data_IF_873261986343
#
_entry.id   IF_873261986343
#
_cell.length_a   1.000
_cell.length_b   1.000
_cell.length_c   1.000
_cell.angle_alpha   90.00
_cell.angle_beta   90.00
_cell.angle_gamma   90.00
#
_symmetry.space_group_name_H-M   'P 1'
#
loop_
_entity.id
_entity.type
_entity.pdbx_description
1 polymer ?
#
# COMPACT_ATOMS: atom_id res chain seq x y z
N UNK A 1 -27.97 -5.37 25.70
CA UNK A 1 -26.33 -4.76 26.25
C UNK A 1 -25.49 -5.72 26.16
N UNK A 2 -24.78 -6.12 25.44
CA UNK A 2 -23.46 -6.98 24.96
C UNK A 2 -22.13 -7.38 25.68
N UNK A 3 -21.77 -8.44 26.63
CA UNK A 3 -21.35 -8.43 27.74
C UNK A 3 -19.93 -8.88 27.33
N UNK A 4 -18.93 -8.96 28.25
CA UNK A 4 -17.32 -8.93 27.94
C UNK A 4 -17.04 -8.51 26.53
N UNK A 5 -17.65 -7.52 26.07
CA UNK A 5 -16.63 -7.03 25.01
C UNK A 5 -16.22 -5.57 25.31
N UNK A 6 -14.98 -5.32 24.47
CA UNK A 6 -14.22 -4.21 24.68
C UNK A 6 -14.03 -3.39 23.23
N UNK A 7 -13.92 -2.29 23.42
CA UNK A 7 -13.95 -1.19 21.85
C UNK A 7 -13.01 -0.17 22.24
N UNK A 8 -11.77 -0.47 21.67
CA UNK A 8 -10.35 0.84 21.64
C UNK A 8 -11.02 1.62 20.43
N UNK A 9 -10.68 2.75 20.38
CA UNK A 9 -10.55 3.51 19.77
C UNK A 9 -8.67 4.07 19.25
N UNK A 10 -8.23 3.89 18.29
CA UNK A 10 -6.77 4.73 18.12
C UNK A 10 -7.13 5.65 17.86
N UNK A 11 -5.88 6.74 17.47
CA UNK A 11 -5.68 7.86 17.03
C UNK A 11 -6.81 8.64 15.89
N UNK A 12 -6.82 7.82 14.76
CA UNK A 12 -7.29 7.60 13.41
C UNK A 12 -8.31 8.59 13.07
N UNK A 13 -9.26 8.32 13.99
CA UNK A 13 -10.91 8.13 13.54
C UNK A 13 -11.38 8.06 15.11
N UNK A 14 -11.24 9.08 16.33
CA UNK A 14 -12.17 8.90 17.61
C UNK A 14 -14.32 9.18 17.27
N UNK A 15 -14.26 9.51 16.20
CA UNK A 15 -15.65 10.05 15.98
C UNK A 15 -16.63 8.60 15.75
N UNK A 16 -15.52 7.71 14.13
CA UNK A 16 -16.25 6.35 14.22
C UNK A 16 -16.37 5.46 15.22
N UNK A 17 -15.27 5.61 15.88
CA UNK A 17 -15.36 4.93 17.22
C UNK A 17 -16.67 5.35 18.44
N UNK A 18 -16.61 6.24 18.44
CA UNK A 18 -18.09 6.87 19.18
C UNK A 18 -18.80 6.08 18.60
N UNK A 19 -19.45 6.24 16.91
CA UNK A 19 -20.45 5.84 16.20
C UNK A 19 -20.66 4.30 16.31
N UNK A 20 -19.45 3.32 16.45
CA UNK A 20 -19.65 1.84 16.75
C UNK A 20 -20.01 1.82 18.31
N UNK A 21 -19.90 2.57 19.05
CA UNK A 21 -19.98 2.65 20.84
C UNK A 21 -21.35 2.57 20.84
N UNK A 22 -21.61 3.98 20.35
CA UNK A 22 -23.30 4.18 20.69
C UNK A 22 -24.18 3.05 19.82
N UNK A 23 -24.04 2.76 18.60
CA UNK A 23 -24.98 1.35 17.89
C UNK A 23 -24.54 0.58 18.78
N UNK A 24 -23.96 0.04 19.39
CA UNK A 24 -23.40 -1.19 20.43
C UNK A 24 -24.02 -1.01 21.73
N UNK A 25 -24.08 0.31 22.13
CA UNK A 25 -24.72 0.09 23.54
C UNK A 25 -23.94 0.17 24.67
N UNK A 26 -22.53 0.53 24.27
CA UNK A 26 -21.72 0.69 25.46
C UNK A 26 -20.50 1.38 25.50
N UNK A 27 -20.16 2.13 26.25
CA UNK A 27 -18.64 3.47 26.34
C UNK A 27 -17.79 2.87 25.88
N UNK A 28 -16.54 3.62 24.85
CA UNK A 28 -15.73 2.85 24.49
C UNK A 28 -14.74 2.88 25.61
N UNK A 29 -13.25 2.18 25.82
CA UNK A 29 -12.35 2.23 26.90
C UNK A 29 -11.51 3.32 26.74
N UNK A 30 -11.06 3.79 28.35
CA UNK A 30 -10.37 4.48 28.84
C UNK A 30 -8.80 3.82 28.43
N UNK A 31 -8.35 4.63 27.40
CA UNK A 31 -6.95 4.66 26.57
C UNK A 31 -5.93 6.19 27.32
N UNK A 32 -4.96 6.13 27.32
CA UNK A 32 -4.04 6.97 27.01
C UNK A 32 -3.17 6.48 26.14
N UNK A 33 -3.56 7.85 24.89
CA UNK A 33 -2.86 7.63 23.66
C UNK A 33 -1.82 8.69 23.65
N UNK A 34 -0.79 8.41 23.26
CA UNK A 34 -0.04 9.87 22.95
C UNK A 34 1.79 9.79 22.80
N UNK A 35 2.43 10.71 22.11
CA UNK A 35 3.82 10.52 21.65
C UNK A 35 4.24 11.56 22.77
N UNK A 36 5.89 10.42 23.24
CA UNK A 36 6.71 10.93 23.52
C UNK A 36 7.58 12.21 22.77
N UNK A 37 8.61 13.18 23.21
CA UNK A 37 9.06 14.17 22.59
C UNK A 37 10.26 13.46 21.69
N UNK A 38 10.27 12.59 21.32
CA UNK A 38 10.99 12.05 20.33
C UNK A 38 10.45 11.38 19.35
N UNK A 39 9.20 10.91 19.27
CA UNK A 39 7.95 11.13 18.24
C UNK A 39 7.80 9.32 18.40
N UNK A 40 8.08 8.80 19.61
CA UNK A 40 7.70 7.34 19.35
C UNK A 40 6.35 7.31 20.34
N UNK A 41 5.59 6.41 20.01
CA UNK A 41 4.38 6.26 20.44
C UNK A 41 3.96 5.45 21.73
N UNK A 42 3.21 5.82 22.76
CA UNK A 42 3.05 5.87 23.98
C UNK A 42 1.46 5.35 23.85
N UNK A 43 1.11 4.11 24.53
CA UNK A 43 -0.52 3.64 24.66
C UNK A 43 -0.25 2.46 26.32
N UNK A 44 -1.61 3.24 26.99
CA UNK A 44 -2.18 2.42 28.16
C UNK A 44 -3.19 2.52 28.16
N UNK A 45 -3.60 0.92 28.68
CA UNK A 45 -4.98 0.76 28.22
C UNK A 45 -5.10 0.47 30.01
N UNK A 46 -6.47 1.48 30.49
CA UNK A 46 -6.58 2.20 32.18
C UNK A 46 -7.77 1.14 32.38
N UNK A 47 -8.26 0.67 31.72
CA UNK A 47 -9.27 -0.89 32.47
C UNK A 47 -8.26 -2.50 31.76
N UNK A 48 -9.63 -3.37 32.85
CA UNK A 48 -9.26 -4.72 32.76
C UNK A 48 -9.64 -5.35 31.07
N UNK A 49 -9.03 -5.54 30.62
CA UNK A 49 -9.35 -6.36 29.26
C UNK A 49 -9.01 -8.16 29.46
N UNK A 50 -8.63 -8.23 30.96
CA UNK A 50 -8.55 -10.27 31.04
C UNK A 50 -10.01 -10.60 31.23
N UNK A 51 -9.47 -11.42 29.59
CA UNK A 51 -10.66 -12.57 29.40
C UNK A 51 -12.07 -11.97 28.64
N UNK A 52 -11.99 -10.86 27.91
CA UNK A 52 -12.55 -9.99 27.66
C UNK A 52 -12.47 -10.17 25.98
N UNK A 53 -13.54 -10.08 25.26
CA UNK A 53 -13.72 -9.82 23.73
C UNK A 53 -13.31 -8.76 23.06
N UNK A 54 -11.79 -7.52 22.65
CA UNK A 54 -11.34 -6.90 22.41
C UNK A 54 -11.37 -6.59 20.84
N UNK A 55 -12.21 -5.41 20.31
CA UNK A 55 -12.17 -4.64 19.09
C UNK A 55 -11.44 -3.39 19.32
N UNK A 56 -10.18 -3.46 18.20
CA UNK A 56 -9.47 -2.13 18.27
C UNK A 56 -9.72 -0.82 17.04
N UNK A 57 -10.29 -0.38 16.76
CA UNK A 57 -10.08 0.59 15.74
C UNK A 57 -9.29 1.16 15.07
N UNK A 58 -8.64 0.88 14.10
CA UNK A 58 -7.39 1.95 13.47
C UNK A 58 -8.16 2.00 11.97
N UNK A 59 -7.96 3.53 11.54
CA UNK A 59 -8.05 3.37 10.38
C UNK A 59 -6.72 3.52 9.49
N UNK A 60 -6.00 2.98 7.98
CA UNK A 60 -4.66 3.48 7.82
C UNK A 60 -4.68 4.82 6.65
N UNK A 61 -5.69 5.60 6.96
CA UNK A 61 -5.61 6.91 6.52
C UNK A 61 -4.55 7.58 7.30
N UNK A 62 -4.24 8.73 6.55
CA UNK A 62 -3.12 10.18 7.12
C UNK A 62 -1.89 9.42 7.49
N UNK A 63 -1.55 9.78 8.57
CA UNK A 63 -0.21 9.34 9.14
C UNK A 63 -0.46 7.61 9.25
N UNK A 64 0.00 6.83 8.04
CA UNK A 64 -0.28 5.28 8.03
C UNK A 64 0.92 4.75 8.61
N UNK A 65 1.98 5.16 9.21
CA UNK A 65 2.96 4.53 9.49
C UNK A 65 2.85 4.89 11.45
N UNK A 66 2.25 6.24 11.89
CA UNK A 66 2.37 6.01 13.11
C UNK A 66 1.04 5.25 14.09
N UNK A 67 0.20 5.37 12.86
CA UNK A 67 -1.24 4.69 13.36
C UNK A 67 -1.47 3.19 13.05
N UNK A 68 -0.59 2.43 12.10
CA UNK A 68 0.41 1.42 12.36
C UNK A 68 0.80 0.94 13.45
N UNK A 69 2.14 1.71 13.64
CA UNK A 69 2.68 1.22 15.34
C UNK A 69 1.57 1.28 16.13
N UNK A 70 1.01 2.23 16.58
CA UNK A 70 0.02 2.72 17.36
C UNK A 70 -1.03 1.63 17.48
N UNK A 71 -1.60 0.77 16.74
CA UNK A 71 -2.33 -0.12 16.88
C UNK A 71 -1.75 -1.22 16.93
N UNK A 72 -0.30 -1.43 16.73
CA UNK A 72 0.63 -2.92 16.62
C UNK A 72 0.95 -2.94 18.40
N UNK A 73 1.52 -1.95 18.79
CA UNK A 73 1.74 -1.40 20.22
C UNK A 73 0.24 -2.08 20.85
N UNK A 74 -0.54 -1.71 20.73
CA UNK A 74 -2.25 -1.71 21.04
C UNK A 74 -2.70 -3.00 21.30
N UNK A 75 -2.84 -3.65 20.29
CA UNK A 75 -2.82 -5.63 19.93
C UNK A 75 -1.87 -5.85 20.90
N UNK A 76 -0.79 -5.70 21.01
CA UNK A 76 0.45 -6.35 22.11
C UNK A 76 -0.04 -5.72 23.23
N UNK A 77 -0.33 -5.22 23.94
CA UNK A 77 -0.88 -4.69 25.02
C UNK A 77 -1.94 -5.11 25.36
N UNK A 78 -3.20 -5.41 24.56
CA UNK A 78 -4.33 -5.98 24.84
C UNK A 78 -3.62 -7.58 24.80
N UNK A 79 -3.02 -8.28 23.99
CA UNK A 79 -2.56 -9.88 24.26
C UNK A 79 -2.03 -10.15 25.61
N UNK A 80 -0.84 -9.01 25.66
CA UNK A 80 0.19 -9.46 27.33
C UNK A 80 -1.34 -9.19 28.18
N UNK A 81 -2.14 -8.34 28.56
CA UNK A 81 -2.83 -8.30 29.43
C UNK A 81 -3.82 -9.49 29.78
N UNK A 82 -3.89 -10.44 28.83
CA UNK A 82 -4.82 -11.64 28.80
C UNK A 82 -6.28 -11.40 28.49
N UNK A 83 -5.90 -10.86 27.33
CA UNK A 83 -7.69 -10.47 26.37
C UNK A 83 -8.01 -11.79 25.69
N UNK A 84 -9.27 -12.57 25.86
CA UNK A 84 -9.36 -13.63 25.03
C UNK A 84 -9.19 -13.26 23.97
N UNK A 85 -9.81 -12.73 22.88
CA UNK A 85 -9.81 -12.26 21.94
C UNK A 85 -9.73 -10.98 21.40
N UNK A 86 -8.51 -10.95 20.14
CA UNK A 86 -8.08 -9.58 19.96
C UNK A 86 -8.53 -9.33 18.29
N UNK A 87 -9.73 -8.43 18.21
CA UNK A 87 -9.79 -8.20 16.99
C UNK A 87 -9.80 -6.92 16.21
N UNK A 88 -8.46 -6.94 15.27
CA UNK A 88 -8.38 -5.80 14.84
C UNK A 88 -9.36 -4.89 13.83
N UNK A 89 -9.75 -4.17 13.82
CA UNK A 89 -11.02 -3.15 13.09
C UNK A 89 -10.43 -2.14 12.13
N UNK A 90 -10.23 -2.16 10.62
CA UNK A 90 -9.18 -1.68 9.81
C UNK A 90 -10.26 -1.47 9.15
N UNK A 91 -10.87 -0.13 9.00
CA UNK A 91 -11.89 1.07 8.12
C UNK A 91 -11.49 0.79 6.27
N UNK A 92 -10.10 1.59 6.51
CA UNK A 92 -9.19 1.56 5.66
C UNK A 92 -7.73 -0.01 5.80
N UNK A 93 -7.79 -0.71 5.20
CA UNK A 93 -6.45 -1.51 5.52
C UNK A 93 -5.40 -0.42 5.17
N UNK A 94 -4.07 -0.42 5.44
CA UNK A 94 -2.86 0.23 5.35
C UNK A 94 -2.12 -0.72 4.42
N UNK A 95 -1.25 -0.06 3.51
CA UNK A 95 -0.82 -0.28 2.73
C UNK A 95 -0.99 -1.36 1.81
N UNK A 96 -2.60 -1.60 1.53
CA UNK A 96 -3.51 -2.40 0.13
C UNK A 96 -2.81 -1.94 -1.18
N UNK A 97 -2.76 -0.44 -1.38
CA UNK A 97 -2.52 -0.13 -3.12
C UNK A 97 -1.39 -0.96 -3.33
N UNK A 98 -0.17 -1.32 -2.59
CA UNK A 98 1.40 -1.49 -2.65
C UNK A 98 1.07 -3.32 -3.22
N UNK A 99 0.88 -3.83 -4.66
CA UNK A 99 0.33 -5.04 -4.56
C UNK A 99 1.41 -5.73 -5.03
N UNK A 100 0.86 -6.90 -4.01
CA UNK A 100 1.82 -8.35 -3.99
C UNK A 100 2.12 -9.05 -5.02
N UNK A 101 2.10 -8.70 -6.34
CA UNK A 101 2.44 -9.26 -7.81
C UNK A 101 3.19 -10.32 -7.49
N UNK A 102 2.84 -11.84 -7.43
CA UNK A 102 3.67 -12.64 -6.69
C UNK A 102 5.08 -12.62 -7.98
N UNK A 103 6.38 -12.89 -7.85
CA UNK A 103 7.47 -13.58 -8.41
C UNK A 103 6.71 -14.82 -9.05
N UNK A 104 6.84 -14.57 -10.51
CA UNK A 104 6.26 -15.96 -11.19
C UNK A 104 7.49 -16.88 -10.68
N UNK A 105 7.08 -17.75 -9.82
CA UNK A 105 8.24 -19.06 -10.60
C UNK A 105 8.50 -20.20 -11.30
N UNK A 106 7.98 -19.75 -12.15
CA UNK A 106 7.92 -20.27 -14.01
C UNK A 106 8.33 -19.34 -14.76
N UNK A 107 9.48 -19.43 -15.43
CA UNK A 107 9.77 -18.96 -16.96
C UNK A 107 11.31 -18.23 -16.52
N UNK A 108 12.29 -18.56 -16.18
CA UNK A 108 13.57 -17.93 -16.53
C UNK A 108 13.31 -18.64 -18.30
N UNK A 109 13.38 -17.51 -18.93
CA UNK A 109 13.91 -18.21 -20.41
C UNK A 109 14.89 -19.14 -19.84
N UNK A 110 14.97 -20.03 -20.66
CA UNK A 110 16.31 -21.07 -21.21
C UNK A 110 17.28 -20.37 -22.05
N UNK A 111 17.98 -19.80 -21.55
CA UNK A 111 19.07 -19.04 -22.42
C UNK A 111 19.87 -20.46 -22.92
N UNK A 112 19.28 -20.61 -24.29
CA UNK A 112 20.05 -21.67 -25.21
C UNK A 112 21.23 -21.33 -25.01
N UNK A 113 22.33 -21.52 -24.30
CA UNK A 113 23.48 -21.67 -24.60
C UNK A 113 24.24 -22.04 -25.74
N UNK A 114 24.70 -21.06 -26.43
CA UNK A 114 25.07 -20.38 -27.68
C UNK A 114 26.47 -21.25 -27.95
N UNK A 115 26.72 -22.82 -27.48
CA UNK A 115 27.66 -23.89 -27.51
C UNK A 115 26.96 -25.12 -28.40
N UNK A 116 26.76 -24.45 -29.48
CA UNK A 116 26.43 -25.63 -30.73
C UNK A 116 27.57 -25.74 -30.92
N UNK A 117 28.33 -26.97 -30.71
CA UNK A 117 29.49 -26.81 -30.68
C UNK A 117 31.01 -27.40 -29.44
N UNK A 118 30.95 -28.37 -28.99
CA UNK A 118 31.63 -29.19 -28.16
C UNK A 118 30.78 -30.43 -27.56
N UNK A 119 31.24 -31.77 -28.12
CA UNK A 119 30.67 -33.40 -26.92
C UNK A 119 31.73 -33.20 -25.72
N UNK A 120 31.17 -33.63 -24.95
CA UNK A 120 31.83 -33.85 -23.79
C UNK A 120 31.13 -34.34 -22.55
N UNK A 121 31.08 -35.62 -21.88
CA UNK A 121 30.24 -36.06 -21.16
C UNK A 121 30.93 -35.74 -19.77
N UNK A 122 30.11 -35.06 -19.05
CA UNK A 122 30.33 -35.56 -17.27
C UNK A 122 30.08 -34.48 -16.67
N UNK A 123 28.31 -34.48 -16.01
CA UNK A 123 28.24 -33.97 -14.48
C UNK A 123 27.91 -34.76 -13.83
N UNK A 124 28.64 -34.70 -12.85
CA UNK A 124 28.63 -35.44 -11.34
C UNK A 124 28.04 -34.47 -10.54
N UNK A 125 27.12 -34.98 -9.74
CA UNK A 125 25.54 -33.92 -9.34
C UNK A 125 25.64 -33.93 -8.02
N UNK A 126 27.15 -33.20 -7.31
CA UNK A 126 27.37 -33.68 -5.82
C UNK A 126 27.68 -32.36 -5.25
N UNK A 127 27.32 -32.01 -4.32
CA UNK A 127 27.02 -30.36 -3.74
C UNK A 127 27.53 -30.53 -2.01
N UNK A 128 27.92 -31.63 -1.79
CA UNK A 128 28.18 -31.65 -0.08
C UNK A 128 29.38 -31.19 0.09
N UNK A 129 30.07 -30.53 1.22
CA UNK A 129 31.33 -29.67 1.53
C UNK A 129 32.12 -31.41 2.41
N UNK A 130 33.10 -31.77 2.34
CA UNK A 130 33.15 -32.75 3.00
C UNK A 130 33.70 -32.32 4.38
N UNK A 131 33.00 -32.84 5.17
CA UNK A 131 33.41 -32.40 7.08
C UNK A 131 34.61 -33.65 7.45
N UNK A 132 35.22 -32.70 7.90
CA UNK A 132 36.63 -33.83 8.32
C UNK A 132 36.33 -35.09 9.41
N UNK A 133 36.68 -36.07 9.36
CA UNK A 133 36.70 -37.31 10.07
C UNK A 133 37.59 -37.35 10.63
N UNK A 134 37.79 -37.79 11.83
CA UNK A 134 39.02 -38.39 13.12
C UNK A 134 39.54 -39.50 12.32
N UNK A 135 40.68 -39.87 12.18
CA UNK A 135 41.40 -41.15 12.15
C UNK A 135 41.50 -41.58 10.69
N UNK A 136 41.83 -40.96 9.08
CA UNK A 136 42.07 -41.34 8.28
C UNK A 136 43.29 -40.22 8.09
N UNK A 137 44.58 -40.60 7.39
CA UNK A 137 46.12 -40.31 7.08
C UNK A 137 45.95 -39.66 5.72
N UNK A 138 46.57 -38.27 6.00
CA UNK A 138 46.83 -37.34 4.75
C UNK A 138 47.35 -38.13 3.34
N UNK A 139 46.73 -37.90 2.13
CA UNK A 139 47.57 -38.15 1.26
C UNK A 139 48.46 -37.41 0.95
N UNK A 140 49.66 -37.95 0.89
CA UNK A 140 51.44 -37.13 0.51
C UNK A 140 51.12 -36.31 -0.79
N UNK A 141 51.37 -34.68 -0.22
CA UNK A 141 51.22 -33.61 -1.53
C UNK A 141 52.03 -33.11 -2.81
N UNK A 142 51.28 -32.55 -3.55
CA UNK A 142 52.68 -32.59 -4.77
C UNK A 142 53.67 -31.40 -4.59
N UNK A 143 54.73 -31.99 -3.68
CA UNK A 143 55.83 -31.39 -2.89
C UNK A 143 56.73 -30.99 -4.39
N UNK A 144 56.56 -30.00 -5.00
CA UNK A 144 57.72 -29.48 -6.33
C UNK A 144 57.84 -28.01 -6.05
N UNK A 145 58.38 -27.49 -5.12
CA UNK A 145 58.38 -26.70 -4.82
C UNK A 145 59.61 -25.26 -5.41
N UNK A 146 59.20 -24.21 -5.52
CA UNK A 146 59.98 -22.77 -5.97
C UNK A 146 59.13 -22.68 -6.81
N UNK A 147 59.57 -21.03 -7.79
CA UNK A 147 59.22 -20.44 -8.68
C UNK A 147 57.22 -20.09 -8.77
N UNK A 148 56.44 -20.69 -7.99
CA UNK A 148 54.87 -20.26 -8.11
C UNK A 148 54.77 -19.31 -7.60
N UNK A 149 55.44 -18.00 -6.75
CA UNK A 149 54.87 -17.42 -6.14
C UNK A 149 55.70 -15.55 -7.10
N UNK A 150 56.48 -16.07 -7.69
CA UNK A 150 57.57 -14.82 -8.33
C UNK A 150 56.63 -14.80 -9.57
N UNK A 151 55.55 -15.84 -10.18
CA UNK A 151 54.87 -15.37 -11.33
C UNK A 151 53.64 -14.41 -11.18
N UNK A 152 53.00 -15.12 -9.73
CA UNK A 152 52.09 -13.95 -9.15
C UNK A 152 52.35 -12.57 -8.76
N UNK A 153 53.53 -12.15 -8.57
CA UNK A 153 53.64 -11.08 -8.18
C UNK A 153 54.47 -10.22 -9.41
N UNK A 154 55.34 -11.04 -10.39
CA UNK A 154 55.80 -10.74 -11.93
C UNK A 154 54.65 -9.97 -12.60
N UNK A 155 52.97 -10.84 -12.40
CA UNK A 155 51.80 -10.38 -13.17
C UNK A 155 51.62 -8.89 -12.46
N UNK A 156 51.53 -9.11 -11.21
CA UNK A 156 50.78 -8.24 -10.44
C UNK A 156 51.89 -6.82 -10.35
N UNK A 157 53.18 -6.76 -10.06
CA UNK A 157 54.11 -5.72 -10.65
C UNK A 157 54.18 -5.24 -12.11
N UNK A 158 53.56 -6.23 -13.09
CA UNK A 158 53.58 -5.44 -14.47
C UNK A 158 52.45 -4.99 -14.10
N UNK A 159 51.31 -5.22 -13.80
CA UNK A 159 50.15 -4.37 -13.81
C UNK A 159 49.86 -3.46 -12.72
N UNK A 160 51.11 -2.51 -12.40
CA UNK A 160 51.39 -1.64 -11.49
C UNK A 160 52.13 -0.71 -12.44
N UNK A 161 53.15 -1.21 -13.25
CA UNK A 161 53.90 -0.33 -14.11
C UNK A 161 53.80 0.43 -15.37
N UNK A 162 52.66 0.49 -16.04
CA UNK A 162 52.10 0.54 -17.02
C UNK A 162 51.57 1.95 -17.01
N UNK A 163 51.13 2.84 -16.17
CA UNK A 163 51.02 3.92 -15.62
C UNK A 163 52.56 4.62 -14.96
N UNK A 164 52.38 5.60 -15.91
CA UNK A 164 53.89 6.41 -15.76
C UNK A 164 54.93 6.14 -15.98
N UNK A 165 55.17 6.14 -17.58
CA UNK A 165 56.42 6.23 -18.50
C UNK A 165 56.56 7.51 -19.68
N UNK A 166 55.61 9.07 -19.58
CA UNK A 166 56.61 10.08 -20.19
C UNK A 166 56.34 11.09 -19.68
N UNK A 167 56.90 12.24 -19.52
CA UNK A 167 56.35 13.64 -18.60
C UNK A 167 56.84 14.61 -19.40
N UNK A 168 56.78 16.17 -19.17
CA UNK A 168 57.48 17.47 -19.11
C UNK A 168 56.60 18.36 -18.47
N UNK A 169 57.87 19.08 -17.84
CA UNK A 169 58.11 19.73 -16.63
C UNK A 169 57.25 20.56 -15.80
N UNK A 170 57.10 20.71 -14.49
CA UNK A 170 58.03 21.54 -13.36
C UNK A 170 57.36 22.77 -12.90
N UNK A 171 56.40 22.92 -12.06
CA UNK A 171 57.01 23.90 -10.76
C UNK A 171 56.96 23.86 -9.34
N UNK A 172 57.73 24.24 -8.33
CA UNK A 172 57.89 24.03 -6.82
C UNK A 172 57.12 25.15 -6.53
N UNK A 173 56.41 25.19 -5.14
CA UNK A 173 56.59 24.35 -3.61
C UNK A 173 55.27 25.14 -2.88
N UNK A 174 55.41 24.80 -1.80
CA UNK A 174 55.63 24.11 -0.44
C UNK A 174 54.31 23.82 0.61
N UNK A 175 54.19 23.05 1.17
CA UNK A 175 53.57 21.92 2.13
C UNK A 175 53.10 23.13 3.29
N UNK A 176 52.72 22.42 4.33
CA UNK A 176 52.60 22.03 5.93
C UNK A 176 51.40 21.64 6.89
N UNK A 177 51.26 20.64 7.45
CA UNK A 177 50.31 20.04 8.76
C UNK A 177 49.13 20.20 8.60
N UNK A 178 48.54 18.86 9.14
CA UNK A 178 47.28 19.40 10.06
C UNK A 178 45.95 18.35 10.33
N UNK A 179 45.69 17.39 11.18
CA UNK A 179 45.17 16.47 12.10
C UNK A 179 44.57 17.57 13.15
N UNK A 180 42.85 17.41 13.59
CA UNK A 180 42.53 16.28 13.89
C UNK A 180 40.66 16.67 13.45
N UNK A 181 39.95 16.00 14.21
CA UNK A 181 38.59 16.12 13.98
C UNK A 181 38.01 17.24 14.83
N UNK A 182 36.21 17.33 15.27
CA UNK A 182 35.61 18.62 16.06
C UNK A 182 34.54 17.98 15.81
N UNK A 183 33.58 17.74 16.78
CA UNK A 183 32.19 17.92 17.00
C UNK A 183 31.88 19.07 17.02
N UNK A 184 30.48 19.54 16.56
CA UNK A 184 29.11 19.72 17.40
C UNK A 184 28.32 20.59 16.27
N UNK A 185 26.69 20.72 17.12
CA UNK A 185 25.93 21.23 16.64
C UNK A 185 25.60 22.33 16.43
N UNK A 186 24.83 23.35 15.53
CA UNK A 186 23.60 23.92 15.13
C UNK A 186 23.16 24.12 14.38
N UNK A 187 21.84 24.34 14.52
CA UNK A 187 21.34 24.43 13.07
C UNK A 187 21.15 26.07 13.05
N UNK A 188 20.93 26.54 11.48
CA UNK A 188 19.85 27.91 10.98
C UNK A 188 20.32 28.56 9.30
N UNK A 189 19.10 28.84 9.24
CA UNK A 189 19.22 29.65 7.66
C UNK A 189 19.66 28.13 6.64
N UNK A 190 18.55 28.03 5.91
CA UNK A 190 18.50 28.07 4.27
C UNK A 190 17.23 28.54 4.24
N UNK A 191 16.67 29.49 3.30
CA UNK A 191 15.20 29.80 2.70
C UNK A 191 15.29 29.05 1.77
N UNK A 192 13.91 29.00 1.16
CA UNK A 192 13.69 29.62 -0.34
C UNK A 192 14.04 28.48 -1.30
N UNK A 193 13.37 27.29 -1.31
CA UNK A 193 13.58 26.06 -2.28
C UNK A 193 11.86 25.17 -2.20
N UNK A 194 11.44 25.31 -3.20
CA UNK A 194 9.91 24.84 -3.16
C UNK A 194 10.20 23.34 -3.84
N UNK A 195 10.56 22.22 -2.82
CA UNK A 195 9.87 20.85 -3.66
C UNK A 195 8.22 20.55 -3.78
N UNK A 196 8.20 20.40 -4.88
CA UNK A 196 7.05 19.96 -5.59
C UNK A 196 6.60 18.36 -5.41
N UNK A 197 5.70 18.31 -4.62
CA UNK A 197 5.61 16.93 -4.16
C UNK A 197 3.97 16.48 -5.14
N UNK A 198 4.60 16.34 -6.30
CA UNK A 198 4.05 15.64 -7.34
C UNK A 198 3.49 14.14 -7.06
N UNK A 199 2.16 14.21 -6.88
CA UNK A 199 1.77 12.65 -6.38
C UNK A 199 0.91 11.98 -7.49
N UNK A 200 2.06 12.00 -8.68
CA UNK A 200 1.82 10.89 -9.74
C UNK A 200 2.93 9.54 -9.66
N UNK A 201 2.97 8.25 -10.56
CA UNK A 201 3.53 7.17 -11.02
C UNK A 201 4.99 8.54 -11.67
N UNK A 202 5.34 9.14 -11.29
CA UNK A 202 6.69 8.99 -11.19
C UNK A 202 7.66 7.84 -11.36
N UNK A 203 7.37 7.46 -12.17
CA UNK A 203 8.52 5.93 -12.12
C UNK A 203 9.84 6.47 -11.91
N UNK A 204 10.53 6.07 -10.32
CA UNK A 204 11.66 6.27 -10.43
C UNK A 204 12.57 5.66 -11.24
N UNK A 205 13.34 6.33 -12.29
CA UNK A 205 14.04 5.41 -13.07
C UNK A 205 13.86 4.96 -13.82
N UNK A 206 14.45 4.98 -14.66
CA UNK A 206 14.44 3.66 -15.69
C UNK A 206 15.45 2.69 -15.37
N UNK A 207 14.81 1.31 -14.47
CA UNK A 207 15.47 0.52 -14.28
C UNK A 207 16.12 -0.63 -15.07
N UNK A 208 17.14 -0.31 -15.56
CA UNK A 208 17.43 -2.00 -16.74
C UNK A 208 18.40 -2.61 -15.30
N UNK A 209 17.19 -3.85 -15.59
CA UNK A 209 17.87 -4.81 -14.46
C UNK A 209 19.26 -5.65 -15.51
N UNK A 210 20.49 -5.54 -14.07
CA UNK A 210 21.41 -6.07 -14.74
C UNK A 210 21.34 -7.66 -15.47
N UNK A 211 22.07 -7.89 -16.12
CA UNK A 211 21.56 -9.34 -17.10
C UNK A 211 22.06 -10.71 -15.29
N UNK A 212 20.85 -11.21 -15.57
CA UNK A 212 20.69 -12.26 -14.46
C UNK A 212 20.07 -11.76 -13.10
N UNK A 213 19.99 -10.28 -12.57
CA UNK A 213 19.28 -9.46 -12.08
C UNK A 213 17.67 -9.76 -12.03
N UNK A 214 17.01 -10.17 -11.06
CA UNK A 214 15.46 -9.40 -11.02
C UNK A 214 15.05 -8.58 -10.65
N UNK A 215 14.24 -7.91 -10.83
CA UNK A 215 13.52 -6.84 -9.71
C UNK A 215 12.99 -7.14 -8.90
N UNK A 216 13.72 -6.95 -7.09
CA UNK A 216 12.75 -7.72 -6.01
C UNK A 216 11.61 -6.30 -5.99
N UNK A 217 10.56 -6.81 -5.36
CA UNK A 217 9.67 -5.96 -5.15
C UNK A 217 9.03 -6.00 -3.70
N UNK A 218 8.92 -5.19 -2.50
CA UNK A 218 8.63 -5.71 -1.70
C UNK A 218 7.21 -5.76 -1.14
N UNK A 219 7.13 -6.53 -0.69
CA UNK A 219 5.78 -7.33 -0.20
C UNK A 219 5.21 -6.82 1.07
N UNK A 220 4.66 -5.54 0.99
CA UNK A 220 4.54 -4.55 1.85
C UNK A 220 2.84 -5.09 2.42
N UNK A 221 1.73 -5.43 1.77
CA UNK A 221 0.48 -5.89 2.37
C UNK A 221 1.24 -7.23 3.15
N UNK A 222 2.04 -7.89 2.78
CA UNK A 222 2.21 -9.29 3.25
C UNK A 222 2.90 -9.07 4.61
N UNK A 223 3.86 -8.07 4.44
CA UNK A 223 4.53 -7.61 5.57
C UNK A 223 3.65 -6.89 7.08
N UNK A 224 2.63 -6.21 6.65
CA UNK A 224 1.69 -6.02 7.11
C UNK A 224 0.59 -6.69 8.14
N UNK A 225 0.24 -7.77 7.10
CA UNK A 225 -0.43 -9.08 7.66
C UNK A 225 0.54 -9.45 8.64
N UNK A 226 1.52 -10.10 8.45
CA UNK A 226 2.83 -10.47 9.33
C UNK A 226 3.01 -10.02 10.33
N UNK A 227 3.37 -8.45 10.30
CA UNK A 227 2.87 -7.47 11.44
C UNK A 227 1.49 -8.19 12.47
N UNK A 228 0.60 -7.56 12.18
CA UNK A 228 -0.45 -7.28 12.78
C UNK A 228 -0.68 -9.13 13.51
N UNK A 229 -0.41 -9.89 12.80
CA UNK A 229 -0.23 -11.62 13.54
C UNK A 229 0.30 -11.80 14.62
N UNK A 230 1.62 -11.55 14.07
CA UNK A 230 2.73 -11.10 15.19
C UNK A 230 2.77 -10.49 16.28
N UNK A 231 1.60 -9.28 16.23
CA UNK A 231 1.41 -8.63 17.61
C UNK A 231 0.34 -9.53 18.11
N UNK A 232 -0.31 -10.17 18.23
CA UNK A 232 -1.42 -11.06 18.67
C UNK A 232 -2.66 -10.92 17.84
N UNK A 233 -3.04 -10.48 17.01
CA UNK A 233 -4.35 -10.13 16.67
C UNK A 233 -4.92 -11.08 16.49
N UNK A 234 -5.90 -11.69 16.68
CA UNK A 234 -7.05 -13.32 16.05
C UNK A 234 -7.59 -13.26 15.06
N UNK A 235 -8.33 -12.01 14.77
CA UNK A 235 -9.22 -11.85 13.40
C UNK A 235 -8.64 -10.38 12.96
N UNK A 236 -9.09 -10.49 11.86
CA UNK A 236 -9.36 -8.87 11.28
C UNK A 236 -10.93 -8.61 10.81
N UNK A 237 -11.23 -7.34 11.13
CA UNK A 237 -12.39 -6.63 10.23
C UNK A 237 -12.32 -5.82 9.55
N UNK A 238 -12.24 -5.74 8.05
CA UNK A 238 -12.12 -4.54 7.54
C UNK A 238 -13.15 -4.07 6.47
N UNK A 239 -12.79 -3.44 5.62
CA UNK A 239 -13.73 -2.95 4.47
C UNK A 239 -13.00 -2.56 3.06
N UNK A 240 -13.57 -2.94 1.83
CA UNK A 240 -13.84 -2.99 0.05
C UNK A 240 -12.07 -3.34 0.49
N UNK A 241 -11.03 -3.92 0.52
CA UNK A 241 -9.67 -4.39 0.31
C UNK A 241 -9.73 -4.34 -1.02
N UNK A 242 -8.72 -3.09 -1.86
CA UNK A 242 -8.16 -3.07 -3.18
C UNK A 242 -7.65 -4.01 -3.91
N UNK A 243 -7.41 -4.98 -3.42
CA UNK A 243 -7.06 -6.35 -3.70
C UNK A 243 -7.64 -7.47 -2.84
N UNK A 244 -9.00 -7.95 -3.03
CA UNK A 244 -9.63 -9.31 -2.35
C UNK A 244 -8.59 -10.59 -1.76
N UNK A 245 -7.69 -10.27 -2.57
CA UNK A 245 -6.58 -11.46 -2.50
C UNK A 245 -5.83 -11.07 -0.88
N UNK A 246 -5.88 -10.00 -0.61
CA UNK A 246 -5.09 -9.71 0.66
C UNK A 246 -5.99 -10.78 2.04
N UNK A 247 -6.68 -10.77 1.56
CA UNK A 247 -7.40 -11.96 2.59
C UNK A 247 -6.70 -13.69 3.22
N UNK A 248 -5.69 -13.68 1.62
CA UNK A 248 -5.11 -14.52 1.54
C UNK A 248 -4.19 -14.71 2.40
N UNK A 249 -3.04 -13.68 2.98
CA UNK A 249 -2.23 -13.14 3.29
C UNK A 249 -1.85 -13.28 4.96
N UNK A 250 -3.49 -13.70 5.37
CA UNK A 250 -3.12 -13.98 6.97
C UNK A 250 -3.71 -15.34 7.49
N UNK A 251 -3.13 -16.25 8.34
CA UNK A 251 -3.40 -17.06 8.69
C UNK A 251 -4.36 -17.43 9.74
N UNK A 252 -4.94 -15.79 10.00
CA UNK A 252 -6.13 -15.67 10.85
C UNK A 252 -7.65 -15.36 10.09
N UNK A 253 -8.52 -15.62 10.20
CA UNK A 253 -9.82 -15.22 9.80
C UNK A 253 -9.76 -13.31 9.15
N UNK A 254 -10.13 -13.14 8.21
CA UNK A 254 -10.81 -11.62 7.74
C UNK A 254 -12.10 -11.31 6.98
N UNK A 255 -12.57 -10.59 7.85
CA UNK A 255 -13.88 -10.15 7.56
C UNK A 255 -13.94 -8.87 6.95
N UNK A 256 -13.97 -9.04 5.37
CA UNK A 256 -13.81 -7.59 4.27
C UNK A 256 -15.09 -7.49 3.81
N UNK A 257 -15.51 -6.44 4.64
CA UNK A 257 -17.01 -5.77 4.60
C UNK A 257 -16.94 -5.05 3.02
N UNK A 258 -18.20 -4.72 2.63
CA UNK A 258 -18.39 -4.11 1.32
C UNK A 258 -18.80 -2.99 1.20
N UNK A 259 -18.49 -1.96 0.78
CA UNK A 259 -19.54 -0.15 0.84
C UNK A 259 -20.36 -0.52 -0.85
N UNK A 260 -20.39 -1.46 -1.25
CA UNK A 260 -20.84 -1.73 -2.36
C UNK A 260 -23.26 -1.67 -2.02
N UNK A 261 -23.10 -2.07 -0.94
CA UNK A 261 -24.86 -1.66 -0.70
C UNK A 261 -25.39 -0.44 -0.19
N UNK A 262 -23.83 0.36 0.66
CA UNK A 262 -24.35 1.77 0.82
C UNK A 262 -24.28 2.70 -0.59
N UNK A 263 -23.11 2.60 -1.07
CA UNK A 263 -23.17 3.14 -2.77
C UNK A 263 -24.57 2.56 -3.22
N UNK A 264 -24.88 1.52 -4.02
CA UNK A 264 -26.42 1.41 -4.24
C UNK A 264 -27.00 2.30 -3.90
N UNK A 265 -27.41 2.12 -2.20
CA UNK A 265 -28.70 2.95 -1.61
C UNK A 265 -28.61 4.22 -1.23
N UNK A 266 -26.97 5.00 -1.84
CA UNK A 266 -27.20 6.20 -2.29
C UNK A 266 -27.50 6.83 -3.36
N UNK A 267 -26.77 6.04 -4.45
CA UNK A 267 -27.49 6.06 -6.00
C UNK A 267 -29.24 6.38 -5.84
N UNK A 268 -29.39 5.79 -5.57
CA UNK A 268 -31.20 4.90 -5.94
C UNK A 268 -31.92 6.27 -5.08
N UNK A 269 -31.64 6.61 -3.83
CA UNK A 269 -31.68 7.62 -2.94
C UNK A 269 -32.09 9.17 -3.52
N UNK A 270 -30.15 9.53 -3.80
CA UNK A 270 -29.71 10.84 -4.11
C UNK A 270 -29.79 11.25 -5.96
N UNK A 271 -29.68 9.92 -6.56
CA UNK A 271 -29.62 10.98 -7.59
C UNK A 271 -30.47 10.59 -8.67
N UNK A 272 -31.10 11.74 -8.93
CA UNK A 272 -32.20 11.83 -9.52
C UNK A 272 -32.49 11.01 -11.03
N UNK A 273 -33.42 10.55 -11.41
CA UNK A 273 -33.46 9.21 -12.63
C UNK A 273 -32.23 8.40 -12.79
N UNK A 274 -31.63 7.32 -11.73
CA UNK A 274 -30.60 6.72 -11.69
C UNK A 274 -30.89 5.75 -12.54
N UNK A 275 -31.90 4.96 -12.90
CA UNK A 275 -32.22 4.15 -14.03
C UNK A 275 -31.96 4.47 -15.08
N UNK A 276 -31.61 5.61 -15.59
CA UNK A 276 -30.86 6.63 -16.89
C UNK A 276 -29.51 6.72 -16.63
N UNK A 277 -28.97 6.52 -15.53
CA UNK A 277 -27.26 6.63 -15.25
C UNK A 277 -26.41 5.69 -16.25
N UNK A 278 -25.05 6.00 -16.06
CA UNK A 278 -23.69 4.78 -16.18
C UNK A 278 -23.42 4.93 -15.06
N UNK A 279 -23.04 3.76 -14.94
CA UNK A 279 -21.89 3.28 -14.26
C UNK A 279 -20.59 3.39 -14.84
N UNK A 280 -19.42 4.46 -14.46
CA UNK A 280 -18.55 3.92 -14.74
C UNK A 280 -17.30 3.48 -13.90
N UNK A 281 -16.12 2.69 -14.70
CA UNK A 281 -15.40 2.44 -14.11
C UNK A 281 -13.78 3.35 -14.58
N UNK A 282 -13.28 4.31 -13.55
CA UNK A 282 -12.19 5.03 -14.20
C UNK A 282 -10.91 4.45 -14.30
N UNK A 283 -10.77 3.28 -13.83
CA UNK A 283 -9.76 2.36 -14.94
C UNK A 283 -9.98 0.83 -15.24
N UNK A 284 -9.64 0.01 -15.92
CA UNK A 284 -9.53 -1.06 -15.83
C UNK A 284 -9.48 -2.54 -14.72
N UNK A 285 -8.52 -1.72 -13.64
CA UNK A 285 -8.97 -2.41 -12.53
C UNK A 285 -10.37 -2.44 -11.86
N UNK A 286 -11.07 -1.44 -11.55
CA UNK A 286 -12.04 -1.18 -10.96
C UNK A 286 -13.69 -1.77 -11.70
N UNK A 287 -13.25 -2.20 -12.77
CA UNK A 287 -14.23 -2.47 -13.42
C UNK A 287 -15.11 -3.80 -13.43
N UNK A 288 -14.37 -4.59 -12.64
CA UNK A 288 -15.69 -5.64 -11.57
C UNK A 288 -16.19 -5.31 -10.40
N UNK A 289 -15.97 -3.86 -9.83
CA UNK A 289 -16.15 -3.25 -8.57
C UNK A 289 -17.67 -2.57 -9.48
N UNK A 290 -17.09 -1.72 -10.18
CA UNK A 290 -18.48 -0.69 -10.76
C UNK A 290 -19.29 -1.65 -11.55
N UNK A 291 -19.23 -3.34 -12.81
CA UNK A 291 -20.16 -3.88 -13.20
C UNK A 291 -20.82 -4.44 -12.47
N UNK A 292 -20.50 -4.79 -10.94
CA UNK A 292 -21.43 -5.83 -9.92
C UNK A 292 -22.07 -4.89 -8.97
N UNK A 293 -21.82 -3.18 -9.67
CA UNK A 293 -23.05 -2.47 -9.36
C UNK A 293 -23.63 -2.01 -10.41
N UNK A 294 -23.53 -2.22 -11.62
CA UNK A 294 -24.10 -1.57 -12.57
C UNK A 294 -25.37 -2.88 -12.81
N UNK A 295 -24.99 -4.56 -12.65
CA UNK A 295 -25.47 -5.37 -13.18
C UNK A 295 -26.88 -5.54 -12.16
N UNK A 296 -25.77 -5.45 -10.84
CA UNK A 296 -26.88 -5.22 -9.25
C UNK A 296 -28.10 -4.29 -9.45
N UNK A 297 -27.83 -3.14 -9.76
CA UNK A 297 -28.82 -2.02 -10.35
C UNK A 297 -30.13 -1.78 -11.62
N UNK A 298 -29.32 -2.88 -12.56
CA UNK A 298 -30.04 -2.89 -14.02
C UNK A 298 -29.86 -1.69 -14.75
N UNK A 299 -28.48 -1.05 -14.40
CA UNK A 299 -28.00 -0.47 -15.37
C UNK A 299 -27.24 -0.11 -16.41
N UNK A 300 -26.91 0.54 -17.21
CA UNK A 300 -25.65 0.42 -18.62
C UNK A 300 -24.30 0.73 -17.51
N UNK A 301 -23.07 0.48 -18.11
CA UNK A 301 -21.94 0.32 -17.78
C UNK A 301 -21.12 0.46 -18.58
N UNK A 302 -19.61 1.75 -18.75
CA UNK A 302 -18.70 1.69 -19.49
C UNK A 302 -17.72 1.91 -18.67
N UNK A 303 -16.31 1.95 -19.86
CA UNK A 303 -15.07 1.81 -18.76
C UNK A 303 -13.79 2.78 -19.34
N UNK A 304 -12.81 3.54 -18.63
CA UNK A 304 -12.39 4.47 -19.09
C UNK A 304 -10.93 3.46 -18.97
N UNK A 305 -10.25 3.15 -20.00
CA UNK A 305 -8.89 3.02 -20.45
C UNK A 305 -7.64 3.80 -20.59
N UNK A 306 -7.28 4.35 -20.03
CA UNK A 306 -5.30 4.78 -19.97
C UNK A 306 -5.05 4.11 -20.70
N UNK A 307 -4.72 4.19 -22.34
CA UNK A 307 -3.89 3.84 -23.02
C UNK A 307 -2.63 4.64 -22.92
N UNK A 308 -1.45 3.45 -22.36
CA UNK A 308 0.07 3.71 -22.33
C UNK A 308 1.11 3.49 -23.26
N UNK A 309 1.10 3.99 -24.27
CA UNK A 309 1.66 3.95 -25.53
C UNK A 309 3.39 4.51 -25.19
N UNK A 310 4.30 3.77 -25.58
CA UNK A 310 5.98 4.28 -25.13
C UNK A 310 5.85 5.26 -26.16
N UNK A 311 5.92 6.36 -26.03
CA UNK A 311 6.36 7.73 -27.24
C UNK A 311 7.55 7.65 -27.37
N UNK A 312 8.11 7.53 -28.42
CA UNK A 312 9.54 8.27 -28.84
C UNK A 312 10.17 9.70 -28.81
N UNK A 313 10.11 10.02 -27.68
CA UNK A 313 11.05 10.61 -27.43
C UNK A 313 10.98 12.34 -27.85
N UNK A 314 10.26 12.50 -28.76
CA UNK A 314 10.28 13.99 -29.22
C UNK A 314 8.72 14.83 -28.61
N UNK A 315 7.67 14.18 -28.19
CA UNK A 315 6.61 14.66 -27.71
C UNK A 315 6.40 14.09 -26.11
N UNK A 316 5.79 14.85 -25.10
CA UNK A 316 5.56 15.37 -23.70
C UNK A 316 3.66 14.84 -23.91
N UNK A 317 3.44 13.77 -24.93
CA UNK A 317 1.95 13.57 -24.74
C UNK A 317 1.61 12.63 -23.30
N UNK A 318 0.65 13.36 -23.23
CA UNK A 318 -0.04 12.52 -21.79
C UNK A 318 -0.79 11.41 -22.20
N UNK A 319 -0.93 10.37 -21.58
CA UNK A 319 -1.32 8.85 -21.77
C UNK A 319 -2.66 9.34 -22.24
N UNK A 320 -3.05 8.54 -23.35
CA UNK A 320 -4.36 8.83 -23.70
C UNK A 320 -5.78 8.21 -22.91
N UNK A 321 -6.73 8.53 -22.60
CA UNK A 321 -7.79 8.26 -21.66
C UNK A 321 -8.60 7.74 -23.38
N UNK A 322 -9.19 6.11 -23.19
CA UNK A 322 -10.70 6.22 -24.09
C UNK A 322 -11.78 5.76 -22.95
N UNK A 323 -12.85 6.23 -23.47
CA UNK A 323 -14.12 5.61 -23.06
C UNK A 323 -14.21 4.50 -24.34
N UNK A 324 -15.07 3.53 -23.42
CA UNK A 324 -15.82 2.46 -24.05
C UNK A 324 -17.15 2.53 -23.06
N UNK A 325 -18.27 2.74 -24.06
CA UNK A 325 -19.25 2.69 -23.44
C UNK A 325 -20.08 3.85 -23.55
N UNK A 326 -21.59 4.06 -23.95
CA UNK A 326 -22.05 5.35 -24.03
C UNK A 326 -22.08 6.21 -22.85
N UNK A 327 -22.19 7.60 -23.05
CA UNK A 327 -22.57 8.55 -21.97
C UNK A 327 -23.20 9.62 -21.92
N UNK A 328 -23.81 9.75 -22.93
CA UNK A 328 -24.07 10.80 -23.86
C UNK A 328 -25.25 11.50 -22.82
N UNK A 329 -25.34 12.53 -22.68
CA UNK A 329 -26.72 13.60 -22.30
C UNK A 329 -27.30 12.48 -20.80
N UNK A 330 -26.58 11.55 -20.30
CA UNK A 330 -26.71 10.99 -19.07
C UNK A 330 -26.16 11.32 -17.92
N UNK A 331 -26.45 11.00 -16.94
CA UNK A 331 -25.53 10.90 -15.60
C UNK A 331 -24.72 9.91 -15.50
N UNK A 332 -22.99 10.31 -15.50
CA UNK A 332 -21.70 9.06 -15.21
C UNK A 332 -21.62 9.49 -13.80
N UNK A 333 -21.47 7.90 -13.40
CA UNK A 333 -21.25 7.60 -12.34
C UNK A 333 -20.08 6.86 -11.68
N UNK A 334 -18.91 7.44 -11.74
CA UNK A 334 -17.44 7.25 -11.18
C UNK A 334 -17.60 6.38 -9.78
N UNK A 335 -17.21 4.76 -10.11
CA UNK A 335 -16.98 3.91 -8.80
C UNK A 335 -15.66 3.58 -9.03
N UNK A 336 -15.04 3.90 -7.78
CA UNK A 336 -13.98 3.50 -7.61
C UNK A 336 -13.73 3.04 -5.79
N UNK A 337 -12.38 2.26 -5.42
CA UNK A 337 -12.31 1.80 -4.05
C UNK A 337 -11.90 3.12 -3.01
N UNK A 338 -10.67 3.89 -4.41
CA UNK A 338 -9.59 4.61 -3.46
C UNK A 338 -9.35 5.99 -4.01
N UNK A 339 -10.14 6.92 -3.40
CA UNK A 339 -9.57 8.51 -4.12
C UNK A 339 -8.18 8.70 -3.25
N UNK A 340 -6.98 8.87 -3.39
CA UNK A 340 -6.16 9.58 -3.45
C UNK A 340 -5.71 10.93 -3.91
N UNK A 341 -4.74 11.09 -4.51
CA UNK A 341 -4.65 12.42 -4.93
C UNK A 341 -5.57 12.82 -6.23
N UNK A 342 -6.82 12.03 -5.78
CA UNK A 342 -8.07 12.18 -6.53
C UNK A 342 -7.82 12.39 -8.46
N UNK A 343 -6.38 12.40 -9.32
CA UNK A 343 -6.03 12.66 -10.21
C UNK A 343 -6.33 12.02 -11.12
N UNK A 344 -7.03 10.30 -11.03
CA UNK A 344 -7.93 9.82 -12.05
C UNK A 344 -9.21 9.82 -12.00
N UNK A 345 -9.99 10.25 -11.04
CA UNK A 345 -11.73 10.50 -10.86
C UNK A 345 -11.61 11.91 -11.62
N UNK A 346 -10.80 12.81 -11.49
CA UNK A 346 -10.95 14.79 -12.26
C UNK A 346 -10.41 14.46 -13.38
N UNK A 347 -9.51 13.77 -13.83
CA UNK A 347 -9.80 13.26 -15.54
C UNK A 347 -10.24 12.55 -16.10
N UNK A 348 -10.70 11.52 -15.30
CA UNK A 348 -12.24 10.51 -15.90
C UNK A 348 -13.27 11.65 -15.99
N UNK A 349 -13.62 12.79 -15.17
CA UNK A 349 -15.01 13.60 -14.77
C UNK A 349 -14.52 14.77 -16.20
N UNK A 350 -13.39 14.94 -16.29
CA UNK A 350 -12.89 16.00 -17.88
C UNK A 350 -13.65 14.81 -18.87
N UNK A 351 -13.05 13.94 -19.34
CA UNK A 351 -13.32 12.99 -20.09
C UNK A 351 -14.61 12.68 -20.71
N UNK A 352 -15.60 12.54 -19.51
CA UNK A 352 -17.20 12.09 -19.52
C UNK A 352 -17.53 13.28 -19.67
N UNK A 353 -17.27 15.26 -19.41
CA UNK A 353 -18.01 15.93 -19.82
C UNK A 353 -17.44 16.07 -20.81
N UNK A 354 -16.30 15.99 -21.93
CA UNK A 354 -15.66 15.94 -23.38
C UNK A 354 -17.04 15.34 -23.87
N UNK A 355 -17.14 13.85 -23.44
CA UNK A 355 -18.04 12.73 -24.17
C UNK A 355 -19.82 12.87 -24.55
N UNK A 356 -19.88 14.85 -23.69
CA UNK A 356 -21.12 14.91 -23.35
C UNK A 356 -21.97 14.10 -22.14
N UNK A 357 -21.43 13.59 -21.42
CA UNK A 357 -22.14 13.39 -20.32
C UNK A 357 -22.77 14.88 -19.25
N UNK A 358 -24.08 14.49 -18.67
CA UNK A 358 -24.60 15.86 -18.69
C UNK A 358 -24.90 16.14 -17.00
N UNK A 359 -24.29 14.90 -15.82
CA UNK A 359 -23.91 15.24 -14.61
C UNK A 359 -22.72 14.02 -14.42
N UNK A 360 -21.01 14.31 -13.77
CA UNK A 360 -20.76 13.20 -13.22
C UNK A 360 -20.51 13.29 -11.48
N UNK A 361 -20.73 12.08 -10.95
CA UNK A 361 -21.06 11.81 -9.77
C UNK A 361 -19.04 10.85 -10.26
N UNK A 362 -18.68 11.31 -8.31
CA UNK A 362 -17.81 10.21 -8.14
C UNK A 362 -17.89 9.56 -6.65
N UNK A 363 -17.93 8.02 -6.82
CA UNK A 363 -18.52 7.13 -5.77
C UNK A 363 -17.56 6.41 -5.06
N UNK A 364 -17.28 6.85 -4.00
CA UNK A 364 -15.39 6.12 -3.54
C UNK A 364 -15.64 5.26 -2.26
N UNK A 365 -15.52 4.59 -1.88
CA UNK A 365 -15.49 3.34 -0.32
C UNK A 365 -14.44 4.78 0.35
N UNK A 366 -13.22 4.26 -0.12
CA UNK A 366 -11.67 5.10 0.83
C UNK A 366 -11.66 6.62 0.03
N UNK A 367 -11.65 7.51 0.89
CA UNK A 367 -11.51 8.92 0.76
C UNK A 367 -10.11 9.46 1.58
N UNK A 368 -8.84 9.05 0.62
CA UNK A 368 -7.80 9.43 1.62
C UNK A 368 -7.20 10.68 1.19
N UNK A 369 -7.63 11.28 -0.87
CA UNK A 369 -7.83 12.82 -0.36
C UNK A 369 -6.20 13.40 -0.24
N UNK A 370 -5.41 12.68 -0.48
CA UNK A 370 -4.12 13.58 -0.22
C UNK A 370 -3.45 14.71 -0.88
N UNK A 371 -2.81 15.35 -0.36
CA UNK A 371 -1.96 16.86 -0.98
C UNK A 371 -2.85 17.64 -1.87
N UNK A 372 -2.87 18.01 -2.90
CA UNK A 372 -3.67 18.70 -3.60
C UNK A 372 -5.10 18.00 -4.00
N UNK A 373 -5.63 17.05 -3.63
CA UNK A 373 -6.96 15.97 -4.06
C UNK A 373 -8.37 17.20 -4.07
N UNK A 374 -8.20 17.25 -2.84
CA UNK A 374 -9.47 18.82 -2.67
C UNK A 374 -9.62 20.08 -3.05
N UNK A 375 -8.15 20.72 -3.65
CA UNK A 375 -8.01 21.50 -4.87
C UNK A 375 -8.71 21.45 -6.18
N UNK A 376 -8.23 20.38 -6.43
CA UNK A 376 -8.78 19.54 -7.85
C UNK A 376 -9.89 19.30 -7.63
N UNK A 377 -10.49 18.42 -7.27
CA UNK A 377 -11.99 18.06 -7.01
C UNK A 377 -12.90 19.40 -7.21
N UNK A 378 -12.53 20.42 -6.26
CA UNK A 378 -13.07 22.00 -6.50
C UNK A 378 -12.90 22.36 -7.80
N UNK A 379 -11.82 22.34 -8.84
CA UNK A 379 -11.27 23.27 -9.45
C UNK A 379 -11.56 22.15 -10.84
N UNK A 380 -12.35 20.34 -10.68
CA UNK A 380 -12.73 19.75 -11.54
C UNK A 380 -14.22 19.23 -12.34
N UNK A 381 -14.32 19.34 -12.96
CA UNK A 381 -15.79 19.05 -13.90
C UNK A 381 -16.58 18.13 -13.09
N UNK A 382 -16.16 17.57 -12.19
CA UNK A 382 -16.83 16.96 -10.96
C UNK A 382 -18.39 17.43 -10.13
N UNK A 383 -19.62 16.57 -10.63
CA UNK A 383 -20.86 18.25 -9.97
C UNK A 383 -21.04 17.62 -8.40
N UNK A 384 -20.64 16.02 -8.31
CA UNK A 384 -20.17 16.06 -6.49
C UNK A 384 -19.65 14.42 -6.58
N UNK A 385 -18.99 14.63 -5.13
CA UNK A 385 -18.12 12.90 -4.69
C UNK A 385 -18.89 13.10 -3.60
N UNK A 386 -18.58 11.87 -3.19
CA UNK A 386 -19.32 10.90 -2.42
C UNK A 386 -17.69 10.13 -1.56
N UNK A 387 -18.00 10.10 -0.34
CA UNK A 387 -16.56 8.75 0.33
C UNK A 387 -17.45 8.33 1.58
N UNK A 388 -16.92 7.34 1.93
CA UNK A 388 -17.12 6.90 3.41
C UNK A 388 -16.50 7.36 4.31
N UNK A 389 -17.35 7.70 5.83
CA UNK A 389 -15.55 7.77 6.80
C UNK A 389 -14.42 6.89 7.02
N UNK A 390 -14.78 5.78 6.23
CA UNK A 390 -13.28 4.97 7.02
C UNK A 390 -12.17 5.50 6.79
N UNK A 391 -12.05 6.93 6.28
CA UNK A 391 -11.24 7.69 6.66
C UNK A 391 -11.77 8.45 7.00
N UNK A 392 -11.06 9.68 8.11
CA UNK A 392 -11.71 10.74 8.78
C UNK A 392 -12.11 12.02 7.48
N UNK A 393 -12.72 12.84 7.39
CA UNK A 393 -13.18 13.50 6.37
C UNK A 393 -13.38 14.95 6.85
N UNK A 394 -13.59 15.44 8.46
CA UNK A 394 -13.49 16.32 8.57
C UNK A 394 -13.23 17.52 8.70
N UNK A 395 -12.01 17.82 7.62
CA UNK A 395 -11.14 18.74 7.06
C UNK A 395 -11.57 18.82 5.73
N UNK A 396 -11.61 17.66 5.46
CA UNK A 396 -12.10 17.65 3.57
C UNK A 396 -13.23 18.30 3.57
N UNK A 397 -14.24 18.02 3.85
CA UNK A 397 -15.84 18.64 4.65
C UNK A 397 -15.54 20.42 4.68
N UNK A 398 -14.71 21.08 5.26
CA UNK A 398 -14.60 21.89 5.43
C UNK A 398 -13.96 22.77 4.41
N UNK A 399 -13.13 21.68 3.62
CA UNK A 399 -12.84 22.56 2.06
C UNK A 399 -13.32 22.28 1.27
N UNK A 400 -14.41 21.32 0.99
CA UNK A 400 -14.65 20.28 -0.28
C UNK A 400 -16.51 20.92 -0.49
N UNK A 401 -17.17 22.38 -0.76
CA UNK A 401 -18.54 21.78 -0.78
C UNK A 401 -18.84 20.67 -1.88
N UNK A 402 -18.34 20.16 -2.69
CA UNK A 402 -18.60 19.17 -3.11
C UNK A 402 -18.68 17.85 -2.55
N UNK A 403 -18.23 17.62 -1.63
CA UNK A 403 -17.96 16.45 -0.70
C UNK A 403 -19.16 16.07 0.21
N UNK A 404 -19.81 14.78 -0.11
CA UNK A 404 -20.22 13.98 1.21
C UNK A 404 -19.57 13.18 1.62
N UNK A 405 -19.99 12.26 3.01
CA UNK A 405 -19.77 11.30 3.60
C UNK A 405 -20.59 10.30 4.14
N UNK A 406 -20.30 9.14 3.78
CA UNK A 406 -21.77 8.54 4.35
C UNK A 406 -20.97 7.48 5.39
N UNK A 407 -21.61 7.51 6.52
CA UNK A 407 -21.59 6.49 7.51
C UNK A 407 -20.90 5.14 7.64
N UNK A 408 -20.45 4.81 7.80
CA UNK A 408 -19.81 3.01 7.72
C UNK A 408 -20.14 2.76 9.39
N UNK A 409 -19.77 3.41 10.20
CA UNK A 409 -19.94 2.88 11.97
C UNK A 409 -21.05 1.93 11.73
N UNK A 410 -22.34 2.04 11.48
CA UNK A 410 -23.65 1.05 11.56
C UNK A 410 -23.24 -0.29 10.75
N UNK A 411 -22.60 -0.36 9.59
CA UNK A 411 -21.98 -1.64 9.11
C UNK A 411 -20.58 -2.62 10.02
N UNK A 412 -19.89 -1.78 10.37
CA UNK A 412 -18.76 -2.10 11.65
C UNK A 412 -19.54 -2.44 12.77
N UNK A 413 -20.45 -1.66 13.29
CA UNK A 413 -20.93 -2.34 14.82
C UNK A 413 -22.17 -3.58 15.00
N UNK A 414 -22.86 -3.69 13.56
CA UNK A 414 -23.18 -4.97 13.85
C UNK A 414 -22.08 -5.96 12.67
N UNK A 415 -20.84 -5.95 12.42
CA UNK A 415 -20.13 -6.95 12.19
C UNK A 415 -19.26 -7.31 13.42
N UNK A 416 -18.95 -6.57 13.84
CA UNK A 416 -18.76 -6.58 15.54
C UNK A 416 -19.83 -7.08 16.26
N UNK A 417 -20.81 -7.14 16.52
CA UNK A 417 -21.60 -7.69 17.00
C UNK A 417 -21.84 -9.07 16.46
N UNK A 418 -21.46 -9.17 15.25
CA UNK A 418 -22.21 -10.53 14.84
C UNK A 418 -21.08 -11.75 15.33
N UNK A 419 -19.21 -11.13 15.02
CA UNK A 419 -18.28 -11.79 15.58
C UNK A 419 -18.00 -11.70 17.03
N UNK A 420 -18.75 -11.22 17.56
CA UNK A 420 -18.76 -11.48 19.06
C UNK A 420 -19.60 -12.58 19.52
N UNK A 421 -21.07 -12.74 19.13
CA UNK A 421 -21.96 -13.45 18.93
C UNK A 421 -21.73 -15.30 18.40
N UNK A 422 -21.11 -15.22 17.70
CA UNK A 422 -20.91 -16.07 16.35
C UNK A 422 -22.24 -16.21 15.13
N UNK A 423 -22.54 -14.96 14.83
CA UNK A 423 -22.68 -14.86 13.87
C UNK A 423 -23.02 -14.95 12.54
N UNK A 424 -23.68 -15.42 11.88
CA UNK A 424 -23.20 -14.83 9.96
C UNK A 424 -22.94 -13.70 9.38
N UNK A 425 -21.94 -13.19 9.06
CA UNK A 425 -21.38 -11.82 8.66
C UNK A 425 -22.33 -11.82 7.28
N UNK A 426 -22.28 -12.89 6.70
CA UNK A 426 -22.39 -12.80 4.79
C UNK A 426 -23.73 -12.44 4.88
N UNK A 427 -24.94 -11.99 5.86
CA UNK A 427 -25.99 -11.37 5.75
C UNK A 427 -26.11 -9.80 5.64
N UNK A 428 -24.53 -9.48 6.11
CA UNK A 428 -24.16 -8.09 5.33
C UNK A 428 -24.14 -7.37 3.87
N UNK A 429 -23.94 -8.37 3.19
CA UNK A 429 -23.46 -8.51 1.65
C UNK A 429 -24.79 -9.17 1.03
N UNK A 430 -25.79 -9.44 1.44
CA UNK A 430 -27.28 -10.03 1.10
C UNK A 430 -28.41 -9.01 0.56
N UNK A 431 -27.91 -7.27 0.28
CA UNK A 431 -28.86 -6.51 -0.32
C UNK A 431 -27.74 -5.97 -1.49
N UNK A 432 -28.58 -7.28 -2.46
CA UNK A 432 -28.88 -7.50 -3.70
C UNK A 432 -30.35 -6.43 -4.67
#
# INVERSE_FOLDING_TARGET
>A
MVRNIVVIGGTSHPQLTQTICNVLGIPPADVLLSKFSVGETRVEIKESVRGKDVYIIQSGGGKVNDLLMELLITISACKTASAKRVTAVLPLFPYSRQSDIPYNKTGAPLVKSSLAGRQGNNYTFESTPPTPLPGKSETGGLLNGLNGVDNLQKSLAKAQLEDISNGSPVKKQRPVNGLPRSDTMESLQSEGNRFALNGADEKINNFQPRPGYKQWVAQAGTLVADLLTCAGADHIITMDLHDPQYQGFFDIPVDNLYGRPLLKSYIQRNIPNYKQAVIVSPDAGGAKRATAIADGMGVEFALIHKERRPTRITDRQNATMMLVGDVKDRTAILIDDLADTSNTITRAAKLLKKEGAAQVYALVTHGILSGDAIDRINASALDKVVVTNSVDQADHLRRCPKLEVLEVGHVFAEAIRRVHHGESISTLFQYD
#
